data_IF_165987445682
#
_entry.id   IF_165987445682
#
_cell.length_a   1.000
_cell.length_b   1.000
_cell.length_c   1.000
_cell.angle_alpha   90.00
_cell.angle_beta   90.00
_cell.angle_gamma   90.00
#
_symmetry.space_group_name_H-M   'P 1'
#
loop_
_entity.id
_entity.type
_entity.pdbx_description
1 polymer ?
#
# COMPACT_ATOMS: atom_id res chain seq x y z
N UNK A 1 10.52 -10.53 6.93
CA UNK A 1 9.47 -11.85 7.10
C UNK A 1 7.88 -11.20 6.79
N UNK A 2 7.28 -11.69 5.81
CA UNK A 2 6.19 -11.24 5.29
C UNK A 2 4.97 -11.03 6.22
N UNK A 3 4.09 -9.65 5.63
CA UNK A 3 3.16 -10.15 6.94
C UNK A 3 1.65 -10.06 6.39
N UNK A 4 0.66 -10.90 6.57
CA UNK A 4 -0.50 -11.31 6.13
C UNK A 4 -1.29 -9.93 5.98
N UNK A 5 -1.97 -9.63 5.02
CA UNK A 5 -2.63 -8.67 4.74
C UNK A 5 -4.24 -9.00 4.75
N UNK A 6 -4.57 -8.43 5.83
CA UNK A 6 -6.43 -9.02 6.42
C UNK A 6 -7.25 -8.61 5.65
N UNK A 7 -7.15 -7.53 5.35
CA UNK A 7 -8.18 -6.95 3.75
C UNK A 7 -8.08 -7.89 2.28
N UNK A 8 -6.84 -8.56 2.04
CA UNK A 8 -6.89 -9.66 0.80
C UNK A 8 -7.66 -10.94 1.51
N UNK A 9 -7.26 -11.48 3.17
CA UNK A 9 -7.93 -12.56 3.70
C UNK A 9 -9.52 -12.25 3.93
N UNK A 10 -9.98 -11.34 3.92
CA UNK A 10 -11.25 -11.09 3.82
C UNK A 10 -11.98 -11.17 2.81
N UNK A 11 -11.63 -10.45 1.72
CA UNK A 11 -11.84 -10.40 0.37
C UNK A 11 -12.09 -12.36 -0.18
N UNK A 12 -11.10 -12.88 0.18
CA UNK A 12 -10.58 -14.52 -0.20
C UNK A 12 -12.10 -14.89 0.79
N UNK A 13 -12.50 -14.46 1.64
CA UNK A 13 -13.10 -15.54 2.56
C UNK A 13 -14.70 -14.94 2.13
N UNK A 14 -15.18 -13.62 1.84
CA UNK A 14 -16.55 -12.99 1.47
C UNK A 14 -17.11 -13.99 1.11
N UNK A 15 -18.58 -14.46 2.09
CA UNK A 15 -19.39 -14.91 1.33
C UNK A 15 -19.42 -16.13 1.36
N UNK A 16 -17.85 -17.20 2.28
CA UNK A 16 -17.76 -18.37 3.10
C UNK A 16 -18.60 -18.47 4.05
N UNK A 17 -19.21 -19.75 4.40
CA UNK A 17 -20.10 -20.06 5.27
C UNK A 17 -18.63 -20.83 6.17
N UNK A 18 -18.19 -20.11 6.72
CA UNK A 18 -17.56 -20.47 8.18
C UNK A 18 -17.32 -22.01 9.13
N UNK A 19 -18.55 -22.50 9.01
CA UNK A 19 -18.94 -23.24 9.63
C UNK A 19 -18.85 -24.54 8.64
N UNK A 20 -18.60 -24.53 7.10
CA UNK A 20 -18.23 -25.49 6.16
C UNK A 20 -16.98 -25.46 5.54
N UNK A 21 -16.61 -23.77 5.11
CA UNK A 21 -15.69 -23.70 4.07
C UNK A 21 -14.71 -23.50 4.50
N UNK A 22 -13.00 -24.00 4.31
CA UNK A 22 -11.99 -23.80 4.58
C UNK A 22 -11.44 -22.41 4.45
N UNK A 23 -10.98 -21.46 5.71
CA UNK A 23 -10.71 -20.08 5.46
C UNK A 23 -9.03 -20.06 4.83
N UNK A 24 -9.65 -19.23 3.97
CA UNK A 24 -8.07 -19.02 2.64
C UNK A 24 -7.29 -17.78 3.44
N UNK A 25 -6.29 -18.34 3.62
CA UNK A 25 -5.17 -16.82 3.88
C UNK A 25 -5.38 -16.30 2.71
N UNK A 26 -5.09 -14.74 3.87
CA UNK A 26 -4.54 -13.68 2.51
C UNK A 26 -3.26 -13.42 1.98
N UNK A 27 -3.07 -12.60 1.22
CA UNK A 27 -1.16 -12.39 0.39
C UNK A 27 -0.64 -11.92 1.81
N UNK A 28 0.59 -12.09 1.30
CA UNK A 28 1.64 -11.48 2.64
C UNK A 28 2.63 -9.98 1.95
N UNK A 29 2.57 -9.44 2.32
CA UNK A 29 2.89 -7.90 1.56
C UNK A 29 4.77 -8.02 2.68
N UNK A 30 5.61 -7.29 1.86
CA UNK A 30 6.82 -7.06 2.36
C UNK A 30 6.97 -6.30 3.66
N UNK A 31 6.01 -5.11 3.64
CA UNK A 31 5.43 -4.02 4.88
C UNK A 31 4.31 -3.41 4.33
N UNK A 32 4.34 -3.57 5.89
CA UNK A 32 2.16 -3.30 6.07
C UNK A 32 2.27 -2.18 6.74
N UNK A 33 1.29 -1.63 6.82
CA UNK A 33 1.26 0.26 8.17
C UNK A 33 -0.16 -0.46 8.58
N UNK A 34 -0.74 -0.04 9.45
CA UNK A 34 -1.96 0.10 10.01
C UNK A 34 -2.37 1.09 10.99
N UNK A 35 -3.38 2.10 10.56
CA UNK A 35 -3.48 2.45 12.05
C UNK A 35 -3.80 1.94 13.23
N UNK A 36 -3.54 2.60 14.07
CA UNK A 36 -3.31 2.44 15.64
C UNK A 36 -4.73 1.92 15.93
N UNK A 37 -5.69 3.00 16.01
CA UNK A 37 -7.26 3.59 16.87
C UNK A 37 -7.59 1.90 15.93
N UNK A 38 -7.70 1.89 14.83
CA UNK A 38 -8.92 1.05 14.13
C UNK A 38 -8.56 -0.22 13.31
N UNK A 39 -7.10 -0.55 13.05
CA UNK A 39 -6.34 -1.45 12.65
C UNK A 39 -6.36 -1.61 11.07
N UNK A 40 -7.13 -0.49 10.60
CA UNK A 40 -6.95 -0.61 9.10
C UNK A 40 -5.46 -0.61 8.43
N UNK A 41 -5.59 -1.36 7.35
CA UNK A 41 -4.55 -1.29 6.67
C UNK A 41 -4.24 -0.05 5.95
N UNK A 42 -3.70 0.93 5.89
CA UNK A 42 -3.90 2.45 5.11
C UNK A 42 -1.98 2.17 4.10
N UNK A 43 -0.82 1.45 4.30
CA UNK A 43 -0.06 0.98 3.33
C UNK A 43 0.58 -0.25 3.48
N UNK A 44 0.88 -0.39 2.04
CA UNK A 44 1.63 -1.81 1.45
C UNK A 44 2.81 -1.72 0.43
N UNK A 45 3.75 -2.53 0.69
CA UNK A 45 4.78 -2.50 -0.15
C UNK A 45 5.68 -3.93 -0.12
N UNK A 46 6.39 -3.93 -1.26
CA UNK A 46 6.73 -5.09 -2.16
C UNK A 46 8.41 -4.58 -2.22
N UNK A 47 9.12 -5.78 -2.44
CA UNK A 47 10.14 -6.01 -2.82
C UNK A 47 10.01 -6.79 -3.94
N UNK A 48 10.68 -6.36 -5.16
CA UNK A 48 10.87 -7.27 -6.11
C UNK A 48 12.06 -7.60 -6.48
N UNK A 49 12.65 -9.03 -5.62
CA UNK A 49 13.66 -9.27 -6.05
C UNK A 49 14.67 -8.29 -5.08
N UNK A 50 16.27 -9.41 -5.63
CA UNK A 50 17.20 -8.66 -4.97
C UNK A 50 17.97 -7.43 -5.72
N UNK A 51 18.19 -6.82 -5.10
CA UNK A 51 19.44 -5.69 -6.31
C UNK A 51 20.46 -6.54 -6.80
N UNK A 52 20.59 -7.18 -6.83
CA UNK A 52 21.76 -8.02 -7.38
C UNK A 52 21.13 -8.40 -9.08
N UNK A 53 20.47 -8.93 -9.14
CA UNK A 53 19.50 -9.89 -9.91
C UNK A 53 18.56 -9.30 -10.76
N UNK A 54 18.64 -8.28 -11.92
CA UNK A 54 17.38 -8.43 -12.52
C UNK A 54 15.87 -8.98 -13.08
N UNK A 55 15.08 -9.10 -12.81
CA UNK A 55 13.85 -9.97 -12.99
C UNK A 55 12.64 -9.28 -13.01
N UNK A 56 12.59 -8.73 -14.92
CA UNK A 56 11.13 -7.73 -14.97
C UNK A 56 10.30 -8.45 -15.23
N UNK A 57 9.74 -10.58 -14.38
CA UNK A 57 9.14 -10.69 -14.60
C UNK A 57 8.84 -10.76 -13.52
N UNK A 58 9.44 -10.94 -12.35
CA UNK A 58 9.07 -10.57 -10.67
C UNK A 58 8.39 -9.62 -10.52
N UNK A 59 9.62 -8.49 -11.33
CA UNK A 59 9.04 -7.35 -10.64
C UNK A 59 7.38 -6.94 -11.45
N UNK A 60 6.86 -7.43 -12.71
CA UNK A 60 5.61 -7.29 -12.91
C UNK A 60 4.61 -8.19 -12.57
N UNK A 61 4.73 -9.48 -11.65
CA UNK A 61 4.15 -9.96 -10.71
C UNK A 61 3.91 -9.18 -9.44
N UNK A 62 5.26 -8.64 -8.75
CA UNK A 62 5.20 -8.20 -7.56
C UNK A 62 4.08 -6.96 -7.95
N UNK A 63 4.83 -6.20 -8.57
CA UNK A 63 3.81 -4.54 -9.19
C UNK A 63 2.39 -5.22 -9.48
N UNK A 64 1.77 -6.44 -9.77
CA UNK A 64 0.16 -6.60 -9.59
C UNK A 64 -0.33 -7.06 -8.43
N UNK A 65 0.51 -7.69 -7.56
CA UNK A 65 0.34 -8.17 -6.25
C UNK A 65 -0.36 -7.01 -5.19
N UNK A 66 1.33 -5.90 -5.62
CA UNK A 66 0.74 -4.64 -4.68
C UNK A 66 -0.37 -3.80 -5.18
N UNK A 67 -0.79 -3.90 -6.53
CA UNK A 67 -1.84 -2.97 -6.24
C UNK A 67 -3.47 -3.65 -6.50
N UNK A 68 -3.38 -4.96 -6.34
CA UNK A 68 -4.50 -5.96 -5.71
C UNK A 68 -4.34 -5.91 -4.53
N UNK A 69 -3.63 -5.50 -3.68
CA UNK A 69 -2.97 -5.47 -2.12
C UNK A 69 -3.69 -4.48 -1.99
N UNK A 70 -3.44 -2.89 -2.35
CA UNK A 70 -3.62 -1.49 -2.25
C UNK A 70 -5.07 -1.80 -2.52
N UNK A 71 -5.97 -2.03 -3.98
CA UNK A 71 -7.28 -2.52 -3.90
C UNK A 71 -8.14 -2.97 -2.71
N UNK A 72 -7.64 -4.43 -2.30
CA UNK A 72 -8.64 -5.13 -1.20
C UNK A 72 -7.83 -3.99 0.15
N UNK A 73 -7.11 -3.69 0.66
CA UNK A 73 -7.07 -2.38 1.65
C UNK A 73 -8.39 -1.36 1.48
N UNK A 74 -7.96 -0.56 0.04
CA UNK A 74 -8.58 0.52 0.25
C UNK A 74 -10.43 -0.04 0.42
N UNK A 75 -10.42 -0.79 -0.18
CA UNK A 75 -12.39 -1.41 -0.22
C UNK A 75 -12.47 -1.75 1.64
N UNK A 76 -12.06 -2.79 1.77
CA UNK A 76 -12.08 -2.63 3.08
C UNK A 76 -12.47 -1.18 4.33
N UNK A 77 -11.59 -0.27 3.65
CA UNK A 77 -11.68 1.15 4.36
C UNK A 77 -12.68 1.62 3.88
N UNK A 78 -13.06 1.99 2.89
CA UNK A 78 -14.60 2.32 2.26
C UNK A 78 -15.81 1.58 3.01
N UNK A 79 -15.75 0.14 2.81
CA UNK A 79 -16.28 -0.30 3.57
C UNK A 79 -16.96 -0.21 4.78
N UNK A 80 -16.05 0.15 5.76
CA UNK A 80 -15.96 0.36 7.28
C UNK A 80 -16.61 2.21 7.31
N UNK A 81 -16.15 2.79 6.23
CA UNK A 81 -16.66 4.30 6.79
C UNK A 81 -18.11 4.39 6.16
N UNK A 82 -18.40 3.42 4.95
CA UNK A 82 -19.81 3.38 5.28
C UNK A 82 -20.93 2.93 6.02
N UNK A 83 -20.24 1.96 6.15
CA UNK A 83 -20.93 0.97 7.53
C UNK A 83 -20.91 2.00 9.22
N UNK A 84 -20.38 2.98 9.05
CA UNK A 84 -20.19 4.04 9.88
C UNK A 84 -20.80 5.49 9.72
N UNK A 85 -21.99 5.32 8.79
CA UNK A 85 -22.54 6.27 8.24
C UNK A 85 -21.75 7.38 7.49
N UNK A 86 -19.97 7.22 7.46
CA UNK A 86 -19.46 8.85 6.63
C UNK A 86 -19.84 8.69 5.16
N UNK A 87 -20.24 10.22 5.28
CA UNK A 87 -20.54 10.66 3.67
C UNK A 87 -19.57 10.88 2.66
N UNK A 88 -18.40 10.80 3.26
CA UNK A 88 -17.01 11.01 2.82
C UNK A 88 -15.98 9.66 2.62
N UNK A 89 -16.56 8.87 2.69
CA UNK A 89 -15.88 7.30 2.09
C UNK A 89 -14.98 7.30 1.12
N UNK A 90 -15.57 7.75 0.25
CA UNK A 90 -14.67 8.12 -1.05
C UNK A 90 -13.09 9.06 -1.03
N UNK A 91 -12.95 9.55 0.13
CA UNK A 91 -11.92 10.51 0.55
C UNK A 91 -10.83 9.27 1.07
N UNK A 92 -11.33 8.42 1.00
CA UNK A 92 -10.42 7.23 1.17
C UNK A 92 -8.69 6.98 0.31
N UNK A 93 -8.13 6.96 0.67
CA UNK A 93 -6.49 6.23 0.08
C UNK A 93 -5.74 5.59 0.75
N UNK A 94 -5.21 4.52 -0.27
CA UNK A 94 -4.05 3.90 0.70
C UNK A 94 -2.62 4.06 -0.49
N UNK A 95 -1.42 4.01 0.66
CA UNK A 95 -0.49 4.56 -0.03
C UNK A 95 0.70 2.47 -0.23
N UNK A 96 1.40 2.80 -1.44
CA UNK A 96 2.25 1.99 -1.71
C UNK A 96 3.52 2.12 -1.68
N UNK A 97 4.40 1.15 -1.03
CA UNK A 97 5.99 0.94 -2.25
C UNK A 97 6.38 -0.09 -2.95
N UNK A 98 6.88 0.09 -3.95
CA UNK A 98 7.52 -0.78 -5.11
C UNK A 98 9.06 -0.40 -4.85
N UNK A 99 9.99 -1.41 -4.08
CA UNK A 99 11.34 -1.84 -4.05
C UNK A 99 11.32 -2.25 -5.50
N UNK A 100 12.19 -2.39 -6.40
CA UNK A 100 13.27 -2.96 -7.30
C UNK A 100 14.06 -2.27 -7.49
N UNK A 101 15.37 -3.35 -7.63
CA UNK A 101 16.71 -2.54 -7.76
C UNK A 101 17.56 -1.45 -6.92
N UNK A 102 17.80 -0.48 -7.34
CA UNK A 102 17.78 0.54 -6.31
C UNK A 102 16.79 1.96 -6.38
N UNK A 103 15.95 1.39 -6.94
CA UNK A 103 14.54 2.37 -7.21
C UNK A 103 13.52 2.00 -6.23
N UNK A 104 13.23 3.04 -5.76
CA UNK A 104 11.58 2.54 -4.73
C UNK A 104 10.64 4.08 -5.04
N UNK A 105 9.21 3.21 -5.87
CA UNK A 105 8.07 3.63 -6.27
C UNK A 105 7.26 4.31 -5.22
N UNK A 106 6.80 5.63 -5.20
CA UNK A 106 6.03 5.55 -4.61
C UNK A 106 4.79 5.92 -4.86
N UNK A 107 3.59 5.25 -3.85
CA UNK A 107 1.92 4.78 -4.95
C UNK A 107 1.16 5.68 -4.33
N UNK A 108 0.19 5.95 -4.28
CA UNK A 108 -1.14 6.17 -4.18
C UNK A 108 -2.08 5.56 -4.92
N UNK A 109 -3.24 5.59 -4.36
CA UNK A 109 -4.43 4.99 -4.65
C UNK A 109 -5.63 5.28 -3.85
N UNK A 110 -6.66 5.77 -5.04
CA UNK A 110 -7.83 5.92 -4.59
C UNK A 110 -9.01 5.16 -5.62
N UNK A 111 -10.17 5.48 -5.05
CA UNK A 111 -11.63 4.94 -5.67
C UNK A 111 -12.22 6.83 -6.23
N UNK A 112 -12.70 6.61 -7.45
CA UNK A 112 -13.34 7.92 -8.15
C UNK A 112 -14.43 7.01 -9.37
N UNK A 113 -14.78 6.52 -8.93
CA UNK A 113 -15.88 5.53 -9.77
C UNK A 113 -15.25 4.24 -9.93
N UNK A 114 -13.80 4.28 -10.56
CA UNK A 114 -12.89 3.02 -10.65
C UNK A 114 -11.80 3.46 -9.84
N UNK A 115 -10.63 2.30 -9.48
CA UNK A 115 -9.44 2.60 -8.64
C UNK A 115 -8.87 3.25 -9.54
N UNK A 116 -8.53 4.45 -9.44
CA UNK A 116 -7.20 5.01 -9.80
C UNK A 116 -5.74 4.48 -9.17
N UNK A 117 -5.02 4.74 -9.76
CA UNK A 117 -3.39 4.99 -8.96
C UNK A 117 -2.61 5.74 -9.32
N UNK A 118 -1.84 6.71 -8.76
CA UNK A 118 -0.33 6.97 -9.29
C UNK A 118 0.83 7.21 -8.45
N UNK A 119 1.99 7.21 -9.90
CA UNK A 119 3.00 6.92 -8.77
C UNK A 119 2.85 8.44 -8.47
N UNK A 120 3.05 8.58 -7.10
CA UNK A 120 3.76 10.19 -6.34
C UNK A 120 5.22 10.64 -6.63
N UNK A 121 6.06 9.61 -7.07
CA UNK A 121 7.19 9.52 -7.08
C UNK A 121 8.11 8.50 -6.96
N UNK A 122 9.36 8.81 -7.12
CA UNK A 122 10.34 7.53 -7.04
C UNK A 122 11.63 8.18 -6.11
N UNK A 123 12.67 7.29 -5.70
CA UNK A 123 13.97 7.17 -4.81
C UNK A 123 14.43 6.17 -5.33
N UNK A 124 15.70 6.75 -5.86
CA UNK A 124 16.86 6.22 -6.10
C UNK A 124 17.92 6.21 -4.80
N UNK A 125 17.94 4.74 -4.50
CA UNK A 125 19.20 4.26 -3.42
C UNK A 125 20.27 4.21 -4.05
N UNK A 126 20.97 4.95 -3.40
CA UNK A 126 22.85 5.09 -3.61
C UNK A 126 23.67 3.77 -3.98
N UNK A 127 23.87 3.18 -4.76
CA UNK A 127 24.96 1.88 -4.88
C UNK A 127 26.02 2.12 -4.97
N UNK A 128 26.70 3.56 -5.06
CA UNK A 128 27.56 3.60 -4.50
C UNK A 128 28.30 5.08 -4.11
N UNK A 129 29.22 5.51 -3.31
CA UNK A 129 28.77 6.58 -2.51
C UNK A 129 29.19 7.92 -3.39
N UNK A 130 29.48 7.77 -4.69
CA UNK A 130 29.61 9.20 -5.30
C UNK A 130 28.02 9.62 -5.45
N UNK A 131 26.85 8.89 -5.61
CA UNK A 131 25.68 8.78 -5.98
C UNK A 131 24.99 9.42 -4.84
N UNK A 132 25.23 9.50 -3.51
CA UNK A 132 24.35 9.99 -2.07
C UNK A 132 24.26 11.43 -2.40
N UNK A 133 25.23 12.55 -3.43
CA UNK A 133 24.48 13.73 -3.22
C UNK A 133 23.42 13.70 -3.90
N UNK A 134 23.26 12.75 -5.20
CA UNK A 134 22.27 12.48 -5.62
C UNK A 134 20.62 12.42 -5.27
N UNK A 135 20.62 11.88 -4.04
CA UNK A 135 19.76 11.14 -3.23
C UNK A 135 19.05 12.66 -2.28
N UNK A 136 19.55 13.47 -2.40
CA UNK A 136 19.32 15.01 -1.63
C UNK A 136 17.89 15.14 -2.09
N UNK A 137 17.37 15.32 -3.39
CA UNK A 137 16.29 16.00 -3.86
C UNK A 137 15.15 14.36 -4.07
N UNK A 138 15.66 13.25 -3.91
CA UNK A 138 14.39 12.16 -4.06
C UNK A 138 14.36 12.05 -2.59
N UNK A 139 15.14 12.43 -1.36
CA UNK A 139 14.57 12.54 -0.09
C UNK A 139 14.00 13.50 0.47
N UNK A 140 13.47 14.38 -0.24
CA UNK A 140 12.56 15.92 -0.26
C UNK A 140 10.93 14.92 -0.61
N UNK A 141 10.59 14.51 -1.84
CA UNK A 141 9.88 13.74 -2.41
C UNK A 141 9.87 12.88 -1.35
N UNK A 142 10.43 11.71 -0.63
CA UNK A 142 10.29 10.95 0.29
C UNK A 142 9.51 11.92 1.31
N UNK A 143 10.48 12.78 1.69
CA UNK A 143 9.46 13.06 2.90
C UNK A 143 7.90 13.67 2.72
N UNK A 144 7.41 14.39 1.68
CA UNK A 144 6.38 14.86 0.91
C UNK A 144 5.30 13.81 1.18
N UNK A 145 6.17 12.52 0.77
CA UNK A 145 5.04 11.53 0.66
C UNK A 145 4.59 11.15 2.11
N UNK A 146 5.41 10.97 2.66
CA UNK A 146 5.14 10.91 4.27
C UNK A 146 4.46 12.06 5.09
N UNK A 147 4.81 12.87 4.63
CA UNK A 147 3.47 14.35 5.37
C UNK A 147 2.77 13.64 5.06
N UNK A 148 2.44 13.75 3.34
CA UNK A 148 0.77 13.42 2.78
C UNK A 148 0.08 12.12 2.97
N UNK A 149 1.15 10.97 3.51
CA UNK A 149 0.96 10.04 4.32
C UNK A 149 -0.10 10.09 5.94
N UNK A 150 0.98 11.20 6.52
CA UNK A 150 0.15 11.36 7.74
C UNK A 150 -0.56 12.23 7.69
N UNK A 151 -0.58 13.40 7.06
CA UNK A 151 -2.10 14.20 7.05
C UNK A 151 -3.16 13.66 6.69
N UNK A 152 -3.31 13.13 5.68
CA UNK A 152 -4.50 12.11 5.43
C UNK A 152 -4.81 11.15 6.03
N UNK A 153 -4.31 10.48 6.46
CA UNK A 153 -4.56 9.21 7.09
C UNK A 153 -4.53 9.62 8.77
N UNK A 154 -3.93 10.61 9.38
CA UNK A 154 -3.90 10.49 10.75
C UNK A 154 -4.48 12.02 11.23
N UNK A 155 -4.61 12.59 10.53
CA UNK A 155 -5.23 14.30 10.67
C UNK A 155 -6.57 13.91 10.65
N UNK A 156 -7.24 13.38 9.22
CA UNK A 156 -8.60 13.14 9.00
C UNK A 156 -9.23 12.18 9.65
N UNK A 157 -8.42 11.67 10.70
CA UNK A 157 -9.28 10.54 11.71
C UNK A 157 -10.04 10.90 12.59
N UNK A 158 -9.43 12.10 12.99
CA UNK A 158 -9.79 13.27 14.46
C UNK A 158 -10.71 14.11 14.51
N UNK A 159 -11.46 14.36 13.25
CA UNK A 159 -12.60 15.29 12.94
C UNK A 159 -13.69 14.70 13.01
N UNK A 160 -13.67 13.32 13.55
CA UNK A 160 -15.83 12.57 13.42
C UNK A 160 -15.71 12.08 14.50
#
# INVERSE_FOLDING_TARGET
MEVPVLASKYRKNYGHDHAIDKVVDGKHADLLARMWRTGEEIFVGEQAGPPSQPDLTKLAMDSFKLYREMRDCLNVRILRAMGKGDVNYNNRVVFGLLGYLFEIKMLIMWKDGVYVYEEFGSLNIASIPDQIPMMKADMFKLLEFMVSFIFINILNCDLF
#
